data_IF_556478544148
#
_entry.id   IF_556478544148
#
_cell.length_a   1.000
_cell.length_b   1.000
_cell.length_c   1.000
_cell.angle_alpha   90.00
_cell.angle_beta   90.00
_cell.angle_gamma   90.00
#
_symmetry.space_group_name_H-M   'P 1'
#
loop_
_entity.id
_entity.type
_entity.pdbx_description
1 polymer ?
#
# COMPACT_ATOMS: atom_id res chain seq x y z
N UNK A 1 -10.06 -0.64 -82.59
CA UNK A 1 -9.85 -1.92 -81.84
C UNK A 1 -8.59 -1.94 -80.71
N UNK A 2 -8.65 -2.60 -80.12
CA UNK A 2 -7.98 -3.35 -78.72
C UNK A 2 -6.51 -2.76 -78.34
N UNK A 3 -7.23 -1.67 -77.38
CA UNK A 3 -5.78 -1.32 -76.13
C UNK A 3 -5.85 -2.31 -74.80
N UNK A 4 -5.52 -3.68 -74.97
CA UNK A 4 -5.29 -4.74 -73.78
C UNK A 4 -3.66 -5.20 -74.06
N UNK A 5 -2.94 -4.53 -73.42
CA UNK A 5 -1.87 -4.77 -72.70
C UNK A 5 -1.32 -3.43 -71.30
N UNK A 6 -2.13 -3.91 -70.18
CA UNK A 6 -1.45 -3.39 -69.39
C UNK A 6 -0.92 -4.75 -68.25
N UNK A 7 0.45 -5.03 -68.17
CA UNK A 7 1.06 -5.62 -67.38
C UNK A 7 0.98 -4.53 -66.08
N UNK A 8 0.77 -5.23 -64.64
CA UNK A 8 2.00 -5.09 -63.68
C UNK A 8 1.16 -5.26 -62.35
N UNK A 9 1.08 -6.65 -61.52
CA UNK A 9 1.29 -6.49 -60.34
C UNK A 9 2.10 -5.96 -59.85
N UNK A 10 1.84 -5.11 -58.61
CA UNK A 10 1.42 -5.61 -57.16
C UNK A 10 0.35 -4.82 -56.31
N UNK A 11 -0.69 -5.32 -55.70
CA UNK A 11 -1.50 -4.98 -54.86
C UNK A 11 -0.70 -5.02 -53.57
N UNK A 12 0.47 -4.84 -53.42
CA UNK A 12 1.08 -4.78 -51.89
C UNK A 12 1.33 -3.63 -51.46
N UNK A 13 0.41 -2.42 -51.16
CA UNK A 13 0.72 -0.85 -50.73
C UNK A 13 0.52 -1.19 -49.05
N UNK A 14 1.56 -2.12 -48.09
CA UNK A 14 1.67 -1.93 -46.65
C UNK A 14 1.16 -0.76 -45.78
N UNK A 15 -0.30 -1.39 -45.23
CA UNK A 15 -0.98 -0.45 -44.51
C UNK A 15 -0.04 -0.49 -42.90
N UNK A 16 1.13 -0.33 -43.04
CA UNK A 16 1.66 0.03 -41.26
C UNK A 16 1.37 1.19 -40.61
N UNK A 17 0.08 0.66 -39.52
CA UNK A 17 -0.23 1.87 -39.00
C UNK A 17 0.68 2.04 -37.99
N UNK A 18 1.57 2.84 -37.63
CA UNK A 18 2.11 2.97 -36.72
C UNK A 18 1.48 3.18 -35.34
N UNK A 19 1.46 1.92 -34.62
CA UNK A 19 0.75 1.76 -33.13
C UNK A 19 1.68 2.38 -32.32
N UNK A 20 1.44 3.50 -32.43
CA UNK A 20 1.92 4.85 -31.11
C UNK A 20 1.77 4.04 -29.87
N UNK A 21 2.81 3.17 -29.36
CA UNK A 21 2.53 2.29 -27.96
C UNK A 21 1.91 3.87 -27.19
N UNK A 22 1.66 4.12 -26.74
CA UNK A 22 1.59 5.29 -25.62
C UNK A 22 2.71 4.11 -24.57
N UNK A 23 3.66 4.71 -24.16
CA UNK A 23 4.48 4.17 -22.76
C UNK A 23 3.69 4.44 -21.99
N UNK A 24 3.13 3.71 -21.09
CA UNK A 24 2.61 4.00 -19.52
C UNK A 24 4.10 4.16 -19.02
N UNK A 25 4.24 5.47 -18.32
CA UNK A 25 4.98 5.74 -17.48
C UNK A 25 4.15 5.39 -16.27
N UNK A 26 4.60 4.04 -15.88
CA UNK A 26 4.59 3.29 -14.49
C UNK A 26 4.96 4.34 -13.48
N UNK A 27 4.19 5.03 -13.15
CA UNK A 27 4.47 5.79 -11.41
C UNK A 27 5.34 4.86 -10.58
N UNK A 28 6.11 4.63 -10.64
CA UNK A 28 6.95 3.77 -9.03
C UNK A 28 6.24 3.68 -8.35
N UNK A 29 5.48 3.35 -7.71
CA UNK A 29 4.61 3.62 -6.46
C UNK A 29 5.88 4.49 -5.38
N UNK A 30 5.96 5.38 -4.98
CA UNK A 30 7.06 6.44 -4.18
C UNK A 30 6.03 6.73 -2.50
N UNK A 31 6.84 6.74 -1.52
CA UNK A 31 6.18 7.54 -0.52
C UNK A 31 7.07 7.81 0.37
N UNK A 32 7.18 8.52 1.10
CA UNK A 32 8.21 9.06 2.26
C UNK A 32 7.68 8.88 3.65
N UNK A 33 8.18 8.80 4.26
CA UNK A 33 7.89 9.19 6.07
C UNK A 33 8.50 10.09 6.51
N UNK A 34 7.65 11.03 6.52
CA UNK A 34 8.34 12.85 7.47
C UNK A 34 8.56 12.53 8.47
N UNK A 35 7.76 11.72 9.44
CA UNK A 35 7.20 12.03 10.89
C UNK A 35 6.87 10.54 11.54
N UNK A 36 7.34 10.36 12.66
CA UNK A 36 6.86 9.32 13.24
C UNK A 36 6.90 9.33 14.63
N UNK A 37 5.28 9.43 15.33
CA UNK A 37 4.89 9.88 17.05
C UNK A 37 4.78 8.03 17.48
N UNK A 38 4.94 8.22 18.50
CA UNK A 38 4.47 6.80 18.83
C UNK A 38 3.77 7.32 20.59
N UNK A 39 2.95 7.23 21.17
CA UNK A 39 2.49 7.14 22.70
C UNK A 39 2.46 6.08 23.37
N UNK A 40 2.84 5.59 24.10
CA UNK A 40 2.66 3.96 24.61
C UNK A 40 2.26 3.95 26.04
N UNK A 41 1.42 3.16 26.47
CA UNK A 41 0.87 3.19 27.89
C UNK A 41 1.47 1.58 28.57
N UNK A 42 1.93 1.33 29.07
CA UNK A 42 1.89 0.33 29.92
C UNK A 42 1.15 -0.08 31.44
N UNK A 43 0.66 -0.89 31.88
CA UNK A 43 -0.10 -1.13 32.45
C UNK A 43 0.83 -1.91 33.98
N UNK A 44 0.03 -1.99 35.10
CA UNK A 44 1.11 -2.95 36.44
C UNK A 44 1.07 -4.51 35.62
N UNK A 45 0.71 -4.93 34.66
CA UNK A 45 0.53 -6.38 34.28
C UNK A 45 1.60 -6.06 33.05
N UNK A 46 2.15 -5.06 32.28
CA UNK A 46 3.11 -4.97 31.96
C UNK A 46 2.62 -5.15 30.54
N UNK A 47 0.44 -5.19 30.47
CA UNK A 47 0.26 -4.95 28.80
C UNK A 47 0.29 -3.31 28.24
N UNK A 48 0.65 -2.96 27.22
CA UNK A 48 0.83 -2.22 26.36
C UNK A 48 -0.62 -1.58 25.61
N UNK A 49 -0.69 -0.49 25.78
CA UNK A 49 -1.61 0.30 24.75
C UNK A 49 -0.51 1.11 23.84
N UNK A 50 -0.61 0.89 22.68
CA UNK A 50 0.45 1.66 21.56
C UNK A 50 -0.83 2.78 20.31
N UNK A 51 -0.47 3.53 20.57
CA UNK A 51 -0.94 4.42 19.46
C UNK A 51 0.38 5.27 18.78
N UNK A 52 0.07 4.71 17.35
CA UNK A 52 1.03 5.33 16.22
C UNK A 52 0.80 6.40 15.50
N UNK A 53 1.00 7.37 15.10
CA UNK A 53 0.74 8.41 14.22
C UNK A 53 2.34 8.69 13.12
N UNK A 54 1.74 8.31 11.88
CA UNK A 54 2.47 8.23 10.80
C UNK A 54 2.29 9.43 9.72
N UNK A 55 3.14 10.26 9.47
CA UNK A 55 2.91 11.70 8.19
C UNK A 55 3.88 11.05 7.30
N UNK A 56 2.84 10.36 6.39
CA UNK A 56 3.51 10.42 4.59
C UNK A 56 2.64 10.52 3.75
N UNK A 57 3.96 11.43 2.64
CA UNK A 57 3.83 11.91 1.93
C UNK A 57 3.60 10.63 0.55
N UNK A 58 2.53 10.74 0.30
CA UNK A 58 2.65 9.69 -0.88
C UNK A 58 2.71 10.40 -2.55
N UNK A 59 3.42 9.51 -3.59
CA UNK A 59 3.49 9.85 -4.88
C UNK A 59 2.29 9.02 -5.38
N UNK A 60 2.00 7.59 -5.44
CA UNK A 60 1.14 6.74 -5.75
C UNK A 60 1.06 5.17 -4.68
N UNK A 61 0.39 5.17 -3.98
CA UNK A 61 0.14 4.10 -3.01
C UNK A 61 -1.40 3.35 -2.46
N UNK A 62 -1.63 1.81 -3.12
CA UNK A 62 -3.12 1.51 -2.51
C UNK A 62 -2.83 1.14 -1.38
N UNK A 63 -2.54 1.21 -0.24
CA UNK A 63 -2.69 0.87 1.16
C UNK A 63 -0.58 1.20 1.56
N UNK A 64 -0.97 0.22 3.13
CA UNK A 64 0.04 0.03 3.64
C UNK A 64 0.09 -1.31 4.37
N UNK A 65 1.48 -1.51 4.16
CA UNK A 65 1.90 -3.38 4.62
C UNK A 65 2.49 -3.13 6.15
N UNK A 66 1.66 -3.28 7.10
CA UNK A 66 2.29 -3.31 8.31
C UNK A 66 2.82 -4.94 9.13
N UNK A 67 4.01 -4.81 9.50
CA UNK A 67 4.30 -6.41 10.07
C UNK A 67 4.94 -5.82 11.21
N UNK A 68 4.32 -6.80 12.39
CA UNK A 68 4.28 -6.30 13.98
C UNK A 68 5.10 -7.64 14.42
N UNK A 69 5.75 -7.58 14.68
CA UNK A 69 6.39 -8.91 15.31
C UNK A 69 6.24 -8.45 17.30
N UNK A 70 5.45 -9.06 18.03
CA UNK A 70 4.54 -8.55 19.76
C UNK A 70 6.35 -9.84 20.28
N UNK A 71 7.60 -9.77 20.16
CA UNK A 71 8.25 -11.18 20.71
C UNK A 71 8.07 -10.70 21.59
N UNK A 72 7.91 -11.96 22.63
CA UNK A 72 8.32 -12.52 23.86
C UNK A 72 6.69 -11.42 25.05
N UNK A 73 5.77 -11.48 24.07
CA UNK A 73 4.15 -11.14 24.73
C UNK A 73 3.36 -12.18 24.19
N UNK A 74 2.03 -11.99 24.81
CA UNK A 74 0.73 -12.86 24.42
C UNK A 74 0.12 -12.56 23.22
N UNK A 75 1.26 -11.34 22.38
CA UNK A 75 0.22 -11.35 21.32
C UNK A 75 -0.34 -10.16 21.03
N UNK A 76 -0.76 -9.78 19.55
CA UNK A 76 -1.32 -8.16 19.26
C UNK A 76 -3.05 -8.45 19.01
N UNK A 77 -3.23 -7.77 19.87
CA UNK A 77 -4.75 -7.51 19.85
C UNK A 77 -5.78 -6.36 19.45
N UNK A 78 -6.48 -6.38 18.69
CA UNK A 78 -7.29 -5.21 18.11
C UNK A 78 -7.01 -3.91 17.49
N UNK A 79 -5.85 -4.83 16.54
CA UNK A 79 -5.27 -3.90 15.35
C UNK A 79 -6.42 -3.43 14.71
N UNK A 80 -6.35 -1.47 14.94
CA UNK A 80 -6.93 -0.89 13.92
C UNK A 80 -6.06 0.59 13.37
N UNK A 81 -6.76 0.83 12.34
CA UNK A 81 -6.16 1.91 11.76
C UNK A 81 -6.83 3.04 11.45
N UNK A 82 -6.82 4.52 11.01
CA UNK A 82 -7.33 5.46 11.27
C UNK A 82 -6.51 6.44 9.72
N UNK A 83 -7.13 7.01 8.84
CA UNK A 83 -6.46 8.14 8.11
C UNK A 83 -7.25 9.27 9.27
N UNK A 84 -6.25 10.13 10.20
CA UNK A 84 -6.57 11.31 10.77
C UNK A 84 -6.77 12.53 10.09
N UNK A 85 -6.10 12.20 9.03
CA UNK A 85 -5.60 13.69 7.98
C UNK A 85 -5.53 13.27 6.24
N UNK A 86 -6.22 13.58 5.54
CA UNK A 86 -7.72 14.73 5.12
C UNK A 86 -9.14 14.42 5.80
N UNK A 87 -9.09 12.82 6.12
CA UNK A 87 -10.84 12.33 5.82
C UNK A 87 -11.31 12.29 7.29
N UNK A 88 -10.05 11.80 7.99
CA UNK A 88 -10.71 11.67 9.67
C UNK A 88 -11.45 10.26 9.56
N UNK A 89 -10.92 9.11 9.09
CA UNK A 89 -12.58 8.10 8.97
C UNK A 89 -11.09 6.46 9.75
N UNK A 90 -12.16 5.62 10.01
CA UNK A 90 -11.76 4.27 10.37
C UNK A 90 -11.10 3.40 9.14
N UNK A 91 -10.38 2.83 8.66
CA UNK A 91 -9.12 2.19 7.34
C UNK A 91 -9.66 0.79 7.76
N UNK A 92 -10.29 -0.03 6.20
CA UNK A 92 -10.31 -1.50 6.49
C UNK A 92 -9.09 -2.04 6.57
N UNK A 93 -8.79 -3.00 7.69
CA UNK A 93 -7.62 -3.86 7.83
C UNK A 93 -8.07 -5.12 7.71
N UNK A 94 -6.71 -5.79 7.19
CA UNK A 94 -6.79 -7.30 6.52
C UNK A 94 -5.75 -8.05 6.88
N UNK A 95 -5.62 -9.19 7.86
CA UNK A 95 -4.47 -9.50 8.58
C UNK A 95 -4.18 -10.44 7.25
N UNK A 96 -3.32 -10.76 6.35
CA UNK A 96 -2.66 -10.60 5.08
C UNK A 96 -1.96 -12.30 5.65
N UNK A 97 -1.56 -12.41 6.74
CA UNK A 97 -0.55 -13.39 7.30
C UNK A 97 0.26 -13.59 8.51
N UNK A 98 0.70 -14.77 9.07
CA UNK A 98 1.59 -14.88 10.04
C UNK A 98 2.38 -15.44 9.61
N UNK A 99 3.86 -15.39 10.01
CA UNK A 99 5.10 -15.74 9.75
C UNK A 99 5.83 -15.38 11.05
N UNK A 100 6.88 -16.75 11.55
CA UNK A 100 8.16 -16.38 12.58
C UNK A 100 7.16 -15.77 13.35
N UNK A 101 6.19 -16.11 14.57
CA UNK A 101 5.93 -14.47 15.32
C UNK A 101 5.08 -13.40 15.02
N UNK A 102 5.70 -12.97 13.73
CA UNK A 102 5.11 -11.81 13.18
C UNK A 102 3.24 -11.75 12.71
N UNK A 103 2.57 -11.24 12.95
CA UNK A 103 1.46 -10.66 11.85
C UNK A 103 1.25 -9.99 10.99
N UNK A 104 1.04 -10.08 9.54
CA UNK A 104 1.32 -9.07 8.42
C UNK A 104 -0.64 -7.95 8.30
N UNK A 105 -0.56 -7.10 7.98
CA UNK A 105 -1.41 -6.59 8.14
C UNK A 105 -1.76 -5.16 7.33
N UNK A 106 -2.82 -5.76 6.56
CA UNK A 106 -2.87 -5.05 5.18
C UNK A 106 -3.93 -3.43 5.41
N UNK A 107 -3.76 -2.11 5.24
CA UNK A 107 -4.35 -1.46 5.51
C UNK A 107 -4.65 -0.42 4.46
N UNK A 108 -6.07 -0.58 4.11
CA UNK A 108 -6.34 -0.50 2.74
C UNK A 108 -6.49 1.27 2.51
N UNK A 109 -5.94 2.10 1.54
CA UNK A 109 -5.97 2.99 1.46
C UNK A 109 -5.36 3.49 0.09
N UNK A 110 -6.25 3.94 -0.92
CA UNK A 110 -5.67 4.71 -2.23
C UNK A 110 -5.04 6.11 -2.03
N UNK A 111 -3.40 6.22 -2.44
CA UNK A 111 -3.22 7.56 -2.51
C UNK A 111 -2.63 8.07 -4.07
N UNK A 112 -2.31 9.27 -4.13
CA UNK A 112 -1.64 9.42 -4.70
C UNK A 112 -1.38 11.12 -4.81
N UNK A 113 -0.16 11.56 -4.75
CA UNK A 113 0.41 12.57 -4.94
C UNK A 113 -0.43 13.40 -3.64
N UNK A 114 -0.39 12.54 -2.24
CA UNK A 114 -1.07 13.64 -1.35
C UNK A 114 -0.50 13.09 0.36
N UNK A 115 -0.43 14.38 1.01
CA UNK A 115 -0.01 13.70 2.43
C UNK A 115 -0.95 13.43 3.52
N UNK A 116 -0.71 12.59 3.87
CA UNK A 116 -1.41 11.96 4.83
C UNK A 116 -1.09 11.61 6.26
N UNK A 117 -2.07 11.84 7.42
CA UNK A 117 -1.39 10.99 8.69
C UNK A 117 -2.25 9.96 9.04
N UNK A 118 -1.61 9.06 9.52
CA UNK A 118 -2.24 7.63 9.95
C UNK A 118 -2.46 7.57 11.11
N UNK A 119 -2.86 7.51 11.97
CA UNK A 119 -2.85 6.18 13.21
C UNK A 119 -3.28 5.27 13.43
N UNK A 120 -2.39 4.48 14.06
CA UNK A 120 -2.45 2.82 14.06
C UNK A 120 -2.44 2.65 15.73
N UNK A 121 -3.23 1.31 16.49
CA UNK A 121 -3.65 1.59 17.98
C UNK A 121 -3.81 0.15 17.70
N UNK A 122 -3.00 -0.16 18.98
CA UNK A 122 -3.04 -1.60 18.83
C UNK A 122 -2.78 -1.93 20.38
N UNK A 123 -3.16 -3.06 21.39
CA UNK A 123 -3.27 -3.83 22.44
C UNK A 123 -2.04 -5.37 22.40
N UNK A 124 -0.78 -5.02 22.88
CA UNK A 124 0.16 -6.01 23.00
C UNK A 124 0.09 -6.88 24.42
N UNK A 125 -0.53 -7.89 24.82
CA UNK A 125 -0.82 -8.34 25.84
C UNK A 125 0.91 -8.70 26.45
N UNK A 126 1.15 -8.64 27.92
CA UNK A 126 2.34 -9.32 28.41
C UNK A 126 2.50 -10.47 28.52
N UNK A 127 3.35 -11.04 28.20
CA UNK A 127 3.95 -12.88 28.43
C UNK A 127 4.39 -12.89 29.60
N UNK A 128 3.86 -13.66 30.60
CA UNK A 128 4.18 -13.97 32.28
C UNK A 128 5.74 -14.76 31.93
N UNK A 129 5.94 -15.32 31.35
CA UNK A 129 6.62 -16.64 30.65
C UNK A 129 7.70 -16.04 29.85
N UNK A 130 9.09 -15.69 29.36
CA UNK A 130 9.48 -16.31 28.49
C UNK A 130 10.38 -17.57 27.99
#
# INVERSE_FOLDING_TARGET
>A
MKNWLKFTAPFLMALIIPTVASAETSSTPSYEIKDVTMDIKVNDKGDMHVTEFFNYNFGQARGILRTINPNKSDGIQNFKAWEVIPENKELDVETIGTNEGSTQYKIYDQSENVSKQFMMELFVGNSPNP
#
